data_IF_460119146321
#
_entry.id   IF_460119146321
#
_cell.length_a   1.000
_cell.length_b   1.000
_cell.length_c   1.000
_cell.angle_alpha   90.00
_cell.angle_beta   90.00
_cell.angle_gamma   90.00
#
_symmetry.space_group_name_H-M   'P 1'
#
loop_
_entity.id
_entity.type
_entity.pdbx_description
1 polymer ?
#
# COMPACT_ATOMS: atom_id res chain seq x y z
N UNK A 1 0.92 -23.16 6.67
CA UNK A 1 2.46 -22.35 6.07
C UNK A 1 1.73 -21.06 5.02
N UNK A 2 1.58 -20.30 5.54
CA UNK A 2 1.19 -19.27 4.28
C UNK A 2 2.12 -18.39 3.35
N UNK A 3 1.97 -18.81 2.43
CA UNK A 3 2.72 -18.08 1.78
C UNK A 3 2.59 -16.59 1.76
N UNK A 4 3.79 -15.38 1.94
CA UNK A 4 3.80 -14.37 1.76
C UNK A 4 3.08 -13.14 0.65
N UNK A 5 2.38 -12.30 0.99
CA UNK A 5 1.58 -11.91 -0.51
C UNK A 5 2.25 -10.92 -0.73
N UNK A 6 3.37 -10.80 -2.18
CA UNK A 6 3.57 -9.89 -2.69
C UNK A 6 2.73 -8.53 -3.69
N UNK A 7 3.56 -8.03 -3.37
CA UNK A 7 3.39 -6.34 -3.70
C UNK A 7 3.50 -5.99 -4.87
N UNK A 8 4.96 -5.91 -5.41
CA UNK A 8 5.38 -5.99 -6.58
C UNK A 8 5.93 -6.94 -7.64
N UNK A 9 4.61 -7.65 -8.17
CA UNK A 9 5.03 -8.64 -8.90
C UNK A 9 5.88 -8.56 -10.26
N UNK A 10 5.44 -7.23 -10.53
CA UNK A 10 5.87 -6.86 -11.67
C UNK A 10 7.35 -6.15 -12.15
N UNK A 11 8.15 -5.92 -10.63
CA UNK A 11 9.44 -5.16 -10.58
C UNK A 11 10.39 -5.35 -11.68
N UNK A 12 11.16 -4.09 -11.80
CA UNK A 12 12.96 -5.05 -12.11
C UNK A 12 13.38 -6.08 -11.78
N UNK A 13 14.49 -6.69 -12.32
CA UNK A 13 15.53 -7.60 -11.78
C UNK A 13 16.40 -7.38 -10.38
N UNK A 14 16.48 -6.25 -10.18
CA UNK A 14 17.54 -5.36 -9.49
C UNK A 14 16.51 -4.67 -8.47
N UNK A 15 15.05 -4.61 -8.18
CA UNK A 15 14.11 -4.27 -7.17
C UNK A 15 14.06 -5.48 -6.37
N UNK A 16 14.08 -5.25 -4.85
CA UNK A 16 13.87 -6.00 -4.27
C UNK A 16 12.10 -6.72 -3.44
N UNK A 17 12.10 -7.11 -3.01
CA UNK A 17 10.56 -8.11 -3.10
C UNK A 17 9.81 -7.34 -2.16
N UNK A 18 9.04 -6.42 -2.55
CA UNK A 18 7.77 -6.02 -1.34
C UNK A 18 6.50 -6.42 -0.82
N UNK A 19 6.55 -7.35 0.16
CA UNK A 19 5.11 -7.93 1.00
C UNK A 19 4.52 -7.08 2.36
N UNK A 20 3.40 -7.40 2.04
CA UNK A 20 2.33 -6.69 2.82
C UNK A 20 2.93 -7.43 4.04
N UNK A 21 2.62 -6.81 5.40
CA UNK A 21 2.97 -7.27 6.49
C UNK A 21 2.30 -8.49 6.65
N UNK A 22 3.14 -9.30 7.63
CA UNK A 22 2.80 -10.47 7.78
C UNK A 22 1.71 -10.93 8.31
N UNK A 23 1.13 -10.12 9.17
CA UNK A 23 0.03 -9.97 10.38
C UNK A 23 -1.41 -9.82 9.53
N UNK A 24 -1.28 -9.29 8.40
CA UNK A 24 -2.28 -9.10 7.05
C UNK A 24 -2.32 -10.02 5.92
N UNK A 25 -1.54 -10.85 6.16
CA UNK A 25 -1.20 -12.14 5.12
C UNK A 25 -2.80 -12.69 5.39
N UNK A 26 -3.29 -13.12 6.12
CA UNK A 26 -4.82 -14.33 6.23
C UNK A 26 -6.04 -13.41 6.88
N UNK A 27 -5.62 -12.00 6.43
CA UNK A 27 -6.80 -10.94 6.72
C UNK A 27 -7.08 -10.55 5.22
N UNK A 28 -6.03 -9.77 4.87
CA UNK A 28 -6.66 -9.30 3.34
C UNK A 28 -7.43 -10.62 2.20
N UNK A 29 -8.21 -9.82 1.71
CA UNK A 29 -9.14 -10.18 0.31
C UNK A 29 -8.41 -10.59 -0.79
N UNK A 30 -8.71 -10.86 -1.95
CA UNK A 30 -8.05 -10.82 -3.37
C UNK A 30 -7.84 -9.20 -3.81
N UNK A 31 -8.82 -8.65 -3.77
CA UNK A 31 -9.59 -7.15 -3.93
C UNK A 31 -9.06 -6.51 -3.37
N UNK A 32 -8.67 -6.11 -2.05
CA UNK A 32 -7.90 -5.64 -0.70
C UNK A 32 -6.06 -5.56 -1.54
N UNK A 33 -5.68 -6.80 -1.90
CA UNK A 33 -4.58 -7.03 -2.05
C UNK A 33 -4.11 -5.92 -3.49
N UNK A 34 -5.19 -6.28 -4.73
CA UNK A 34 -5.36 -5.88 -5.93
C UNK A 34 -5.00 -4.09 -5.54
N UNK A 35 -5.95 -3.73 -4.64
CA UNK A 35 -5.86 -2.47 -4.29
C UNK A 35 -4.56 -1.64 -3.64
N UNK A 36 -3.74 -2.46 -3.30
CA UNK A 36 -2.46 -2.29 -2.34
C UNK A 36 -1.78 -1.88 -3.53
N UNK A 37 -1.45 -2.88 -4.43
CA UNK A 37 -1.13 -3.27 -5.77
C UNK A 37 -0.78 -2.20 -6.48
N UNK A 38 -2.28 -1.57 -6.71
CA UNK A 38 -2.56 -0.55 -7.74
C UNK A 38 -2.07 0.87 -6.52
N UNK A 39 -1.85 0.94 -5.60
CA UNK A 39 -1.29 2.31 -4.61
C UNK A 39 0.23 1.93 -5.14
N UNK A 40 0.41 1.36 -4.61
CA UNK A 40 2.51 0.70 -4.90
C UNK A 40 2.74 1.27 -6.10
N UNK A 41 1.96 0.74 -7.64
CA UNK A 41 2.57 0.95 -8.31
C UNK A 41 1.95 2.06 -8.87
N UNK A 42 1.36 3.10 -8.65
CA UNK A 42 1.07 4.56 -9.10
C UNK A 42 1.95 5.87 -8.05
N UNK A 43 1.88 5.18 -6.37
CA UNK A 43 2.51 6.46 -5.90
C UNK A 43 3.68 5.73 -5.22
N UNK A 44 4.56 4.75 -5.08
CA UNK A 44 5.90 4.48 -5.21
C UNK A 44 6.48 4.16 -6.57
N UNK A 45 5.89 3.41 -7.53
CA UNK A 45 6.51 3.01 -8.59
C UNK A 45 7.49 1.62 -7.87
N UNK A 46 8.70 2.29 -7.84
CA UNK A 46 9.72 1.63 -7.05
C UNK A 46 10.08 2.54 -6.11
N UNK A 47 11.45 2.23 -5.23
CA UNK A 47 12.40 2.77 -4.33
C UNK A 47 13.01 4.15 -4.77
N UNK A 48 13.18 3.57 -6.39
CA UNK A 48 14.54 4.37 -7.13
C UNK A 48 13.89 5.10 -7.40
N UNK A 49 12.46 5.07 -8.26
CA UNK A 49 11.40 6.41 -8.80
C UNK A 49 10.72 7.38 -7.73
N UNK A 50 10.97 6.87 -6.64
CA UNK A 50 10.37 7.75 -5.80
C UNK A 50 11.16 8.85 -5.02
N UNK A 51 12.18 8.46 -5.36
CA UNK A 51 13.42 9.13 -4.84
C UNK A 51 14.05 10.83 -5.87
N UNK A 52 13.42 10.38 -7.06
CA UNK A 52 13.49 10.97 -7.98
C UNK A 52 12.97 12.20 -8.73
N UNK A 53 11.46 11.83 -7.77
CA UNK A 53 10.03 13.15 -8.28
C UNK A 53 9.39 12.78 -6.94
N UNK A 54 8.49 13.94 -7.24
CA UNK A 54 7.20 13.53 -5.89
C UNK A 54 6.39 12.57 -6.15
N UNK A 55 6.42 11.58 -7.17
CA UNK A 55 5.59 10.49 -7.42
C UNK A 55 4.31 11.02 -8.27
N UNK A 56 3.41 10.14 -8.42
CA UNK A 56 2.39 10.81 -8.79
C UNK A 56 0.92 10.13 -7.15
N UNK A 57 -0.31 10.18 -7.52
CA UNK A 57 -1.45 10.00 -6.68
C UNK A 57 -1.99 9.25 -7.06
N UNK A 58 -3.00 8.34 -6.23
CA UNK A 58 -3.88 7.81 -6.76
C UNK A 58 -5.55 7.85 -6.22
N UNK A 59 -6.45 7.41 -7.01
CA UNK A 59 -7.98 8.02 -6.08
C UNK A 59 -8.46 6.18 -6.34
N UNK A 60 -8.62 5.54 -4.98
CA UNK A 60 -8.94 4.51 -4.47
C UNK A 60 -10.99 4.50 -4.20
N UNK A 61 -11.16 4.76 -5.42
CA UNK A 61 -12.55 4.59 -5.47
C UNK A 61 -13.34 3.33 -6.01
N UNK A 62 -12.94 2.24 -4.76
CA UNK A 62 -13.76 0.80 -4.94
C UNK A 62 -15.52 1.67 -4.27
N UNK A 63 -15.89 0.77 -4.33
CA UNK A 63 -17.29 0.27 -3.57
C UNK A 63 -17.44 0.70 -1.86
N UNK A 64 -18.57 1.24 -1.45
CA UNK A 64 -18.43 1.04 0.16
C UNK A 64 -18.37 -0.24 0.70
N UNK A 65 -18.00 -0.22 1.51
CA UNK A 65 -18.23 -1.53 2.27
C UNK A 65 -16.95 -2.51 2.30
N UNK A 66 -15.97 -2.42 1.20
CA UNK A 66 -14.89 -3.56 0.84
C UNK A 66 -13.33 -3.14 1.28
N UNK A 67 -13.56 -2.45 2.53
CA UNK A 67 -12.43 -2.74 3.49
C UNK A 67 -11.18 -1.58 2.73
N UNK A 68 -11.68 -0.36 2.20
CA UNK A 68 -10.87 0.14 1.99
C UNK A 68 -9.24 0.78 3.23
N UNK A 69 -10.30 0.77 4.38
CA UNK A 69 -9.22 1.09 5.33
C UNK A 69 -8.03 0.50 5.62
N UNK A 70 -8.26 -1.03 5.58
CA UNK A 70 -7.15 -1.99 5.94
C UNK A 70 -6.70 -1.93 4.69
N UNK A 71 -6.34 -1.80 3.55
CA UNK A 71 -5.85 -1.32 2.30
C UNK A 71 -5.18 -0.08 2.73
N UNK A 72 -5.46 0.86 3.12
CA UNK A 72 -4.23 1.81 3.76
C UNK A 72 -3.75 1.98 4.43
N UNK A 73 -3.83 0.84 5.81
CA UNK A 73 -3.25 0.30 6.84
C UNK A 73 -1.90 -0.26 6.44
N UNK A 74 -2.36 -1.35 5.58
CA UNK A 74 -1.41 -2.13 4.83
C UNK A 74 -0.33 -1.76 4.01
N UNK A 75 -1.13 -0.52 3.22
CA UNK A 75 -0.14 0.67 2.31
C UNK A 75 0.96 1.50 3.00
N UNK A 76 0.47 2.05 4.38
CA UNK A 76 1.27 2.88 5.17
C UNK A 76 2.64 2.46 5.57
N UNK A 77 2.01 0.95 5.72
CA UNK A 77 3.17 0.43 6.60
C UNK A 77 4.14 -0.39 5.51
N UNK A 78 4.19 -0.57 4.18
CA UNK A 78 4.78 -0.45 2.85
C UNK A 78 5.42 0.53 2.55
N UNK A 79 4.51 1.75 2.75
CA UNK A 79 5.06 3.39 2.07
C UNK A 79 6.63 3.25 3.07
N UNK A 80 6.32 3.45 4.63
CA UNK A 80 7.29 3.91 5.24
C UNK A 80 8.62 2.94 5.11
N UNK A 81 8.12 1.31 4.86
CA UNK A 81 9.45 0.66 4.80
C UNK A 81 10.13 0.76 3.43
N UNK A 82 9.45 1.36 2.33
CA UNK A 82 10.37 0.78 1.06
C UNK A 82 10.54 2.35 0.50
N UNK A 83 10.15 3.34 1.64
CA UNK A 83 10.35 4.89 0.83
C UNK A 83 11.07 5.39 2.17
N UNK A 84 11.40 6.66 1.82
CA UNK A 84 12.84 7.50 2.92
C UNK A 84 11.90 8.40 3.80
N UNK A 85 10.27 8.25 3.65
CA UNK A 85 9.55 9.19 4.26
C UNK A 85 9.06 8.52 5.50
N UNK A 86 9.18 9.88 6.62
CA UNK A 86 9.00 9.80 7.82
C UNK A 86 7.33 9.62 8.66
N UNK A 87 6.68 10.82 7.63
CA UNK A 87 5.22 10.87 8.26
C UNK A 87 4.58 10.69 7.22
N UNK A 88 3.16 10.44 7.76
CA UNK A 88 1.81 10.09 6.99
C UNK A 88 0.91 10.84 7.34
N UNK A 89 0.08 11.92 6.87
CA UNK A 89 -0.74 12.55 6.98
C UNK A 89 -2.35 12.01 7.04
N UNK A 90 -3.10 11.46 7.57
CA UNK A 90 -4.47 10.82 6.98
C UNK A 90 -5.54 11.86 7.34
N UNK A 91 -6.13 12.06 6.93
CA UNK A 91 -7.16 13.25 7.07
C UNK A 91 -8.78 12.56 6.93
N UNK A 92 -9.32 12.77 7.71
CA UNK A 92 -10.50 12.18 8.02
C UNK A 92 -11.78 12.71 8.17
N UNK A 93 -13.22 13.07 8.19
CA UNK A 93 -13.98 13.22 8.69
C UNK A 93 -13.97 13.25 10.19
N UNK A 94 -14.30 14.40 11.45
CA UNK A 94 -13.92 14.12 12.83
C UNK A 94 -15.06 13.22 13.49
N UNK A 95 -15.94 12.35 12.43
CA UNK A 95 -16.86 11.60 13.23
C UNK A 95 -16.41 9.98 12.60
N UNK A 96 -15.14 9.89 12.12
CA UNK A 96 -14.65 8.50 11.55
C UNK A 96 -13.31 8.59 12.38
N UNK A 97 -12.73 9.44 12.86
CA UNK A 97 -11.19 9.16 13.79
C UNK A 97 -10.97 8.14 14.52
N UNK A 98 -12.29 7.69 15.44
CA UNK A 98 -12.47 6.88 16.11
C UNK A 98 -12.52 5.41 16.27
N UNK A 99 -12.65 5.23 14.41
CA UNK A 99 -12.93 3.91 14.08
C UNK A 99 -11.94 3.16 13.44
#
# INVERSE_FOLDING_TARGET
MGGRLLVNPGKATDEADVYVPFHLNDVLQPHQLGGIRFMYGNIIESAKEYEKSAGFGCILAHAMGLGKTIQIIAFTDIFVRTTNAKKILIIVPVNTIQN
#
